data_IF_943039497179
#
_entry.id   IF_943039497179
#
_cell.length_a   1.000
_cell.length_b   1.000
_cell.length_c   1.000
_cell.angle_alpha   90.00
_cell.angle_beta   90.00
_cell.angle_gamma   90.00
#
_symmetry.space_group_name_H-M   'P 1'
#
loop_
_entity.id
_entity.type
_entity.pdbx_description
1 polymer ?
#
# COMPACT_ATOMS: atom_id res chain seq x y z
N UNK A 1 -33.89 -0.38 -46.52
CA UNK A 1 -32.52 0.18 -46.75
C UNK A 1 -32.67 0.30 -44.57
N UNK A 2 -31.61 -0.84 -44.09
CA UNK A 2 -32.12 -0.78 -42.70
C UNK A 2 -30.64 0.41 -42.02
N UNK A 3 -31.25 1.42 -41.77
CA UNK A 3 -30.49 2.14 -41.18
C UNK A 3 -31.01 2.08 -39.90
N UNK A 4 -31.50 1.88 -38.93
CA UNK A 4 -31.81 1.44 -37.70
C UNK A 4 -30.81 0.28 -36.98
N UNK A 5 -29.47 -0.02 -37.58
CA UNK A 5 -28.26 -0.82 -37.69
C UNK A 5 -27.19 0.12 -37.16
N UNK A 6 -27.31 1.51 -37.68
CA UNK A 6 -26.10 2.19 -37.74
C UNK A 6 -25.96 3.52 -36.88
N UNK A 7 -27.61 3.68 -35.90
CA UNK A 7 -27.35 4.37 -34.61
C UNK A 7 -28.20 3.60 -34.00
N UNK A 8 -27.80 2.97 -33.07
CA UNK A 8 -28.92 2.39 -32.24
C UNK A 8 -29.02 3.63 -30.96
N UNK A 9 -30.24 3.23 -30.64
CA UNK A 9 -31.11 4.88 -29.89
C UNK A 9 -30.21 4.98 -28.45
N UNK A 10 -29.21 6.58 -28.83
CA UNK A 10 -28.23 6.69 -27.76
C UNK A 10 -29.40 7.55 -26.56
N UNK A 11 -29.77 6.85 -25.61
CA UNK A 11 -30.61 7.14 -24.93
C UNK A 11 -29.39 7.59 -23.69
N UNK A 12 -29.24 8.73 -23.34
CA UNK A 12 -28.43 9.58 -22.32
C UNK A 12 -28.89 8.69 -20.75
N UNK A 13 -28.05 7.81 -20.02
CA UNK A 13 -28.58 7.42 -18.93
C UNK A 13 -28.75 8.78 -17.73
N UNK A 14 -29.72 9.18 -17.23
CA UNK A 14 -30.12 10.00 -16.32
C UNK A 14 -28.93 9.96 -15.39
N UNK A 15 -28.55 11.12 -14.75
CA UNK A 15 -27.39 11.43 -13.41
C UNK A 15 -27.79 10.81 -12.20
N UNK A 16 -27.34 9.46 -11.86
CA UNK A 16 -28.23 9.54 -10.83
C UNK A 16 -27.61 9.57 -9.57
N UNK A 17 -26.65 10.70 -9.56
CA UNK A 17 -25.50 11.21 -8.25
C UNK A 17 -23.96 10.96 -8.53
N UNK A 18 -23.68 11.40 -7.81
CA UNK A 18 -22.17 10.73 -7.67
C UNK A 18 -21.99 9.28 -7.78
N UNK A 19 -20.60 8.48 -8.68
CA UNK A 19 -20.80 7.26 -8.17
C UNK A 19 -19.39 7.14 -7.21
N UNK A 20 -19.91 6.10 -6.18
CA UNK A 20 -19.12 5.76 -5.21
C UNK A 20 -17.99 4.60 -5.88
N UNK A 21 -16.72 5.17 -6.06
CA UNK A 21 -15.93 4.50 -6.59
C UNK A 21 -15.71 3.11 -5.95
N UNK A 22 -15.83 1.88 -6.31
CA UNK A 22 -15.63 0.52 -6.08
C UNK A 22 -14.54 0.42 -5.48
N UNK A 23 -14.20 -0.31 -4.44
CA UNK A 23 -13.28 -0.83 -4.16
C UNK A 23 -12.68 -2.50 -4.78
N UNK A 24 -11.71 -2.79 -5.20
CA UNK A 24 -11.24 -4.29 -5.82
C UNK A 24 -12.09 -5.13 -5.14
N UNK A 25 -12.76 -5.77 -5.95
CA UNK A 25 -13.14 -7.07 -5.29
C UNK A 25 -12.80 -8.19 -4.76
N UNK A 26 -13.39 -8.58 -3.69
CA UNK A 26 -12.65 -9.53 -2.78
C UNK A 26 -13.07 -10.91 -3.31
N UNK A 27 -14.30 -10.74 -4.09
CA UNK A 27 -15.01 -11.71 -4.39
C UNK A 27 -14.68 -12.63 -5.03
N UNK A 28 -13.49 -12.46 -6.13
CA UNK A 28 -12.97 -13.20 -7.14
C UNK A 28 -11.35 -13.39 -6.59
N UNK A 29 -10.82 -12.42 -5.45
CA UNK A 29 -9.58 -12.87 -4.89
C UNK A 29 -9.06 -13.94 -4.88
N UNK A 30 -7.67 -14.35 -5.24
CA UNK A 30 -7.54 -15.69 -4.80
C UNK A 30 -6.40 -15.78 -3.86
N UNK A 31 -6.76 -16.54 -3.15
CA UNK A 31 -5.50 -16.84 -1.92
C UNK A 31 -4.36 -16.94 -2.95
N UNK A 32 -3.35 -16.31 -1.86
CA UNK A 32 -1.98 -16.89 -2.60
C UNK A 32 -1.30 -17.04 -1.34
N UNK A 33 -0.73 -17.94 -1.51
CA UNK A 33 0.50 -18.27 -0.63
C UNK A 33 1.96 -18.18 -0.88
N UNK A 34 2.82 -17.29 0.12
CA UNK A 34 3.92 -16.82 0.38
C UNK A 34 4.74 -17.44 0.92
N UNK A 35 5.88 -18.04 0.41
CA UNK A 35 6.68 -19.39 1.49
C UNK A 35 8.16 -18.43 2.06
N UNK A 36 8.07 -18.45 2.93
CA UNK A 36 9.49 -17.54 4.19
C UNK A 36 10.02 -19.02 4.50
N UNK A 37 11.30 -18.37 4.95
CA UNK A 37 12.02 -19.35 5.49
C UNK A 37 11.73 -20.09 6.80
N UNK A 38 10.68 -19.79 7.91
CA UNK A 38 9.99 -19.53 9.21
C UNK A 38 8.99 -20.25 9.26
N UNK A 39 8.29 -19.79 7.70
CA UNK A 39 6.99 -19.81 8.13
C UNK A 39 6.08 -19.23 6.57
N UNK A 40 5.00 -19.43 6.01
CA UNK A 40 3.95 -19.33 5.19
C UNK A 40 2.84 -18.32 5.39
N UNK A 41 2.91 -17.32 4.83
CA UNK A 41 1.85 -16.32 4.80
C UNK A 41 1.00 -16.84 3.86
N UNK A 42 -0.22 -16.43 4.00
CA UNK A 42 -1.97 -16.60 3.13
C UNK A 42 -2.21 -15.35 3.09
N UNK A 43 -2.69 -14.89 1.78
CA UNK A 43 -3.56 -13.44 1.95
C UNK A 43 -4.30 -13.70 0.58
N UNK A 44 -5.57 -13.49 0.40
CA UNK A 44 -6.48 -12.94 -0.57
C UNK A 44 -6.11 -11.78 -1.20
N UNK A 45 -5.47 -12.16 -2.14
CA UNK A 45 -5.02 -10.96 -3.16
C UNK A 45 -5.72 -10.82 -4.76
N UNK A 46 -6.62 -9.69 -4.81
CA UNK A 46 -7.58 -9.57 -6.39
C UNK A 46 -6.20 -9.10 -7.40
N UNK A 47 -7.11 -9.42 -8.60
CA UNK A 47 -5.70 -9.52 -9.34
C UNK A 47 -5.46 -8.11 -9.98
N UNK A 48 -4.39 -7.80 -10.12
CA UNK A 48 -3.67 -6.00 -10.95
C UNK A 48 -4.64 -5.54 -11.77
N UNK A 49 -4.96 -4.60 -11.42
CA UNK A 49 -5.74 -3.77 -12.55
C UNK A 49 -5.38 -2.51 -12.51
N UNK A 50 -4.50 -1.76 -12.37
CA UNK A 50 -4.08 -0.44 -12.73
C UNK A 50 -4.64 0.65 -13.76
N UNK A 51 -4.38 1.84 -13.58
CA UNK A 51 -4.58 2.61 -14.56
C UNK A 51 -4.30 2.26 -15.99
N UNK A 52 -4.80 2.39 -16.92
CA UNK A 52 -4.60 2.11 -18.37
C UNK A 52 -3.20 3.08 -18.55
N UNK A 53 -1.53 2.70 -19.03
CA UNK A 53 -0.59 3.75 -19.23
C UNK A 53 -0.02 4.08 -18.05
N UNK A 54 -0.45 3.24 -17.03
CA UNK A 54 0.38 3.33 -15.39
C UNK A 54 1.31 3.36 -15.73
N UNK A 55 2.64 3.25 -14.96
CA UNK A 55 3.72 2.87 -14.81
C UNK A 55 4.08 1.93 -13.71
N UNK A 56 2.73 1.62 -12.70
CA UNK A 56 3.01 0.84 -12.03
C UNK A 56 2.85 -0.53 -12.16
N UNK A 57 4.19 -1.30 -12.21
CA UNK A 57 4.69 -2.38 -12.33
C UNK A 57 3.90 -3.60 -11.13
N UNK A 58 3.60 -4.68 -11.83
CA UNK A 58 3.06 -6.21 -10.99
C UNK A 58 4.32 -6.68 -10.63
N UNK A 59 4.53 -6.59 -9.26
CA UNK A 59 5.65 -7.17 -8.89
C UNK A 59 4.79 -8.83 -8.47
N UNK A 60 5.14 -10.30 -8.95
CA UNK A 60 4.58 -11.23 -9.39
C UNK A 60 5.19 -11.96 -8.39
N UNK A 61 4.24 -12.91 -7.63
CA UNK A 61 5.31 -13.71 -6.06
C UNK A 61 5.45 -14.88 -7.19
N UNK A 62 6.78 -14.84 -6.65
CA UNK A 62 7.62 -16.40 -7.37
C UNK A 62 7.54 -17.30 -6.65
N UNK A 63 7.56 -18.52 -7.10
CA UNK A 63 7.07 -19.98 -6.61
C UNK A 63 8.49 -20.18 -5.99
N UNK A 64 8.91 -19.58 -5.15
CA UNK A 64 10.25 -19.72 -4.18
C UNK A 64 10.20 -19.45 -2.72
N UNK A 65 11.03 -20.10 -1.55
CA UNK A 65 11.06 -19.42 -0.50
C UNK A 65 11.88 -17.99 -0.67
N UNK A 66 11.39 -17.28 -0.02
CA UNK A 66 11.67 -15.65 0.25
C UNK A 66 12.46 -15.90 1.19
N UNK A 67 13.98 -16.14 1.76
CA UNK A 67 14.74 -15.75 2.60
C UNK A 67 15.06 -14.28 3.15
N UNK A 68 14.52 -13.47 2.88
CA UNK A 68 14.59 -11.79 3.29
C UNK A 68 16.04 -11.15 3.61
N UNK A 69 16.87 -11.70 2.39
CA UNK A 69 18.19 -11.20 2.18
C UNK A 69 17.99 -9.90 2.30
N UNK A 70 17.59 -9.24 1.28
CA UNK A 70 17.21 -7.88 0.78
C UNK A 70 18.45 -7.61 0.41
N UNK A 71 18.01 -6.16 -0.33
CA UNK A 71 19.02 -5.66 -0.87
C UNK A 71 18.97 -3.97 -0.45
N UNK A 72 19.45 -3.15 -0.70
CA UNK A 72 19.60 -1.51 -0.08
C UNK A 72 18.54 -0.86 -1.36
N UNK A 73 18.04 0.14 -0.28
CA UNK A 73 17.13 0.79 -0.95
C UNK A 73 17.48 1.89 -1.60
N UNK A 74 16.50 2.86 -3.10
CA UNK A 74 17.20 3.98 -3.84
C UNK A 74 17.85 4.89 -2.26
N UNK A 75 18.98 5.05 -2.91
CA UNK A 75 19.62 6.28 -1.74
C UNK A 75 18.12 8.03 -1.52
N UNK A 76 17.67 7.94 -2.54
CA UNK A 76 16.50 9.14 -2.38
C UNK A 76 15.47 8.73 -1.14
N UNK A 77 15.14 7.26 -0.97
CA UNK A 77 13.86 6.68 -0.51
C UNK A 77 14.83 6.18 0.87
N UNK A 78 16.09 5.70 1.38
CA UNK A 78 16.63 5.63 2.47
C UNK A 78 18.03 6.10 2.57
N UNK A 79 17.98 6.84 2.87
CA UNK A 79 19.84 7.86 2.62
C UNK A 79 21.00 7.08 3.80
N UNK A 80 19.95 6.68 4.62
CA UNK A 80 20.59 5.91 5.88
C UNK A 80 21.37 4.70 5.34
N UNK A 81 20.66 4.07 4.33
CA UNK A 81 20.84 2.36 3.95
C UNK A 81 20.54 1.36 5.21
N UNK A 82 19.97 1.86 6.43
CA UNK A 82 19.96 1.06 7.61
C UNK A 82 19.27 -0.01 7.68
N UNK A 83 18.10 -0.21 6.71
CA UNK A 83 17.49 -1.19 6.26
C UNK A 83 17.48 -2.16 5.01
N UNK A 84 17.59 -3.01 4.93
CA UNK A 84 17.73 -4.12 3.53
C UNK A 84 15.70 -4.43 3.56
N UNK A 85 15.37 -4.25 1.98
CA UNK A 85 14.13 -4.81 1.60
C UNK A 85 14.35 -5.79 0.39
N UNK A 86 13.63 -6.79 0.70
CA UNK A 86 13.20 -8.11 -0.30
C UNK A 86 11.82 -7.48 -1.26
N UNK A 87 11.31 -7.08 -1.91
CA UNK A 87 10.09 -7.02 -3.01
C UNK A 87 9.83 -8.56 -2.99
N UNK A 88 8.16 -8.76 -2.69
CA UNK A 88 7.57 -10.11 -2.58
C UNK A 88 6.78 -9.89 -3.49
N UNK A 89 5.58 -8.55 -3.72
CA UNK A 89 4.56 -8.55 -3.81
C UNK A 89 4.24 -7.00 -4.10
N UNK A 90 3.89 -6.88 -5.22
CA UNK A 90 3.03 -5.47 -5.44
C UNK A 90 1.99 -5.48 -6.31
N UNK A 91 0.97 -4.63 -6.50
CA UNK A 91 -0.43 -4.63 -7.00
C UNK A 91 -1.23 -3.10 -6.81
N UNK A 92 -1.70 -3.14 -7.84
CA UNK A 92 -2.39 -1.81 -8.04
C UNK A 92 -3.75 -1.89 -8.45
N UNK A 93 -5.28 -0.72 -7.64
CA UNK A 93 -6.24 -1.02 -8.27
C UNK A 93 -6.78 0.78 -8.63
N UNK A 94 -6.95 0.59 -9.93
CA UNK A 94 -7.35 2.25 -10.46
C UNK A 94 -9.35 2.26 -9.98
N UNK A 95 -9.44 3.32 -9.54
CA UNK A 95 -10.96 3.40 -9.51
C UNK A 95 -11.78 4.91 -10.79
N UNK A 96 -13.15 4.23 -11.25
CA UNK A 96 -12.76 4.78 -12.37
C UNK A 96 -14.48 5.45 -11.64
N UNK A 97 -14.90 6.84 -12.16
CA UNK A 97 -15.82 7.07 -11.66
C UNK A 97 -17.06 6.64 -13.33
N UNK A 98 -18.06 7.52 -13.27
CA UNK A 98 -18.80 7.78 -13.74
C UNK A 98 -18.40 7.89 -14.97
N UNK A 99 -19.38 7.04 -16.14
CA UNK A 99 -18.78 7.92 -17.80
C UNK A 99 -18.40 9.16 -18.26
N UNK A 100 -16.99 9.49 -18.65
CA UNK A 100 -16.01 10.29 -18.88
C UNK A 100 -15.70 10.87 -18.06
N UNK A 101 -15.67 10.85 -16.57
CA UNK A 101 -14.96 11.46 -15.50
C UNK A 101 -13.72 10.83 -15.59
N UNK A 102 -13.02 9.51 -16.19
CA UNK A 102 -11.94 8.86 -15.87
C UNK A 102 -11.24 8.33 -14.96
N UNK A 103 -10.29 8.17 -14.46
CA UNK A 103 -9.54 7.34 -12.72
C UNK A 103 -10.01 8.71 -12.11
N UNK A 104 -10.93 8.33 -10.96
CA UNK A 104 -10.61 8.95 -9.87
C UNK A 104 -9.49 9.01 -8.32
N UNK A 105 -8.86 7.85 -8.60
CA UNK A 105 -7.73 6.99 -7.36
C UNK A 105 -7.72 6.12 -8.17
N UNK A 106 -6.22 5.71 -6.96
CA UNK A 106 -5.87 4.08 -6.93
C UNK A 106 -5.56 3.46 -5.59
N UNK A 107 -5.56 2.65 -5.59
CA UNK A 107 -4.74 1.99 -4.49
C UNK A 107 -3.72 1.13 -4.72
N UNK A 108 -2.65 1.70 -4.55
CA UNK A 108 -1.17 0.45 -4.40
C UNK A 108 -0.89 -0.18 -3.28
N UNK A 109 -0.66 -1.26 -3.39
CA UNK A 109 -0.33 -2.50 -2.46
C UNK A 109 1.02 -2.91 -2.90
N UNK A 110 1.94 -2.91 -1.56
CA UNK A 110 3.07 -3.62 -1.59
C UNK A 110 3.54 -4.18 -0.22
N UNK A 111 4.05 -5.68 -0.59
CA UNK A 111 4.41 -6.29 0.66
C UNK A 111 5.75 -6.95 0.62
N UNK A 112 6.85 -6.60 1.33
CA UNK A 112 8.05 -6.32 0.88
C UNK A 112 8.80 -6.85 2.21
N UNK A 113 9.63 -7.68 2.81
CA UNK A 113 10.46 -8.19 3.80
C UNK A 113 11.26 -7.19 3.97
N UNK A 114 11.57 -7.09 5.13
CA UNK A 114 12.46 -6.09 5.50
C UNK A 114 13.65 -6.82 6.71
N UNK A 115 14.82 -6.53 6.39
CA UNK A 115 15.67 -6.54 8.15
C UNK A 115 16.72 -5.07 8.05
N UNK A 116 17.42 -5.38 9.31
CA UNK A 116 18.50 -4.66 9.17
C UNK A 116 19.93 -4.71 8.44
N UNK A 117 20.59 -4.18 7.91
CA UNK A 117 21.80 -3.86 7.40
C UNK A 117 22.58 -4.61 8.16
N UNK A 118 23.12 -4.37 9.11
CA UNK A 118 23.78 -4.76 10.24
C UNK A 118 22.96 -5.03 11.78
N UNK A 119 23.07 -6.55 11.56
CA UNK A 119 22.49 -7.65 12.30
C UNK A 119 22.57 -7.69 13.58
N UNK A 120 21.69 -7.11 14.32
CA UNK A 120 21.82 -6.82 16.15
C UNK A 120 21.08 -8.41 16.68
N UNK A 121 21.98 -8.83 17.13
CA UNK A 121 22.03 -10.37 18.14
C UNK A 121 20.94 -10.32 19.38
N UNK A 122 21.10 -8.55 20.19
CA UNK A 122 20.00 -8.45 21.16
C UNK A 122 18.47 -7.88 20.32
N UNK A 123 18.56 -7.74 19.27
CA UNK A 123 17.37 -7.84 18.38
C UNK A 123 16.49 -8.84 18.64
N UNK A 124 14.63 -8.18 18.69
CA UNK A 124 13.74 -9.65 18.43
C UNK A 124 12.24 -9.01 18.31
N UNK A 125 11.71 -9.12 17.12
CA UNK A 125 10.88 -8.20 16.71
C UNK A 125 10.34 -9.39 16.86
N UNK A 126 9.73 -10.55 17.07
CA UNK A 126 8.62 -11.10 18.31
C UNK A 126 8.54 -10.83 19.29
N UNK A 127 9.30 -9.74 19.95
CA UNK A 127 8.21 -9.36 20.92
C UNK A 127 7.82 -7.26 20.85
N UNK A 128 6.70 -7.31 21.13
CA UNK A 128 6.00 -6.19 20.48
C UNK A 128 6.59 -4.94 21.09
N UNK A 129 7.45 -4.65 21.86
CA UNK A 129 8.29 -3.03 22.00
C UNK A 129 9.73 -3.33 20.98
N UNK A 130 9.79 -4.33 20.73
CA UNK A 130 11.01 -4.22 19.52
C UNK A 130 10.61 -4.49 17.83
N UNK A 131 8.94 -4.88 17.66
CA UNK A 131 8.27 -4.87 16.70
C UNK A 131 7.83 -3.08 16.33
N UNK A 132 7.33 -2.58 17.45
CA UNK A 132 7.12 -1.01 17.54
C UNK A 132 7.96 -0.47 16.95
N UNK A 133 9.37 -0.48 17.76
CA UNK A 133 10.39 0.17 17.60
C UNK A 133 10.87 -0.02 16.17
N UNK A 134 11.22 -1.46 15.43
CA UNK A 134 11.34 -1.52 14.72
C UNK A 134 10.84 -1.22 13.45
N UNK A 135 9.24 -0.93 13.44
CA UNK A 135 7.98 -0.58 12.53
C UNK A 135 8.21 0.92 12.34
N UNK A 136 8.38 2.20 14.14
CA UNK A 136 8.93 3.24 13.59
C UNK A 136 10.55 3.89 13.03
N UNK A 137 10.97 2.86 13.53
CA UNK A 137 12.89 2.83 12.52
C UNK A 137 12.46 3.02 11.33
N UNK A 138 12.31 1.97 10.82
CA UNK A 138 11.80 1.96 9.30
C UNK A 138 11.61 3.32 8.55
N UNK A 139 10.24 3.45 9.06
CA UNK A 139 9.94 4.47 8.63
C UNK A 139 9.92 5.79 8.93
N UNK A 140 10.77 6.15 10.00
CA UNK A 140 11.64 7.27 10.03
C UNK A 140 12.95 7.02 8.93
N UNK A 141 13.84 6.41 8.90
CA UNK A 141 14.68 6.16 7.62
C UNK A 141 14.61 5.88 6.63
N UNK A 142 12.97 5.81 5.81
CA UNK A 142 12.59 6.10 4.65
C UNK A 142 11.89 7.45 4.56
N UNK A 143 11.15 7.98 5.54
CA UNK A 143 10.74 9.33 5.35
C UNK A 143 10.93 10.38 6.26
N UNK A 144 11.72 10.30 7.18
CA UNK A 144 11.68 10.92 8.10
C UNK A 144 12.87 12.24 7.83
N UNK A 145 13.65 12.39 6.70
CA UNK A 145 14.73 13.56 6.32
C UNK A 145 14.11 13.74 5.16
N UNK A 146 12.60 13.60 4.73
CA UNK A 146 11.82 14.30 3.77
C UNK A 146 11.16 16.05 3.97
N UNK A 147 11.24 16.78 3.82
CA UNK A 147 11.07 18.12 4.14
C UNK A 147 10.61 19.24 3.00
N UNK A 148 9.66 19.80 3.71
CA UNK A 148 9.29 20.98 1.94
C UNK A 148 9.40 22.29 3.07
N UNK A 149 10.04 23.11 2.79
CA UNK A 149 10.54 23.96 2.96
C UNK A 149 11.12 23.95 4.51
N UNK A 150 10.30 24.54 5.56
CA UNK A 150 10.40 24.22 7.11
C UNK A 150 9.58 23.55 7.52
N UNK A 151 8.97 22.80 7.04
CA UNK A 151 8.16 21.43 7.52
C UNK A 151 8.14 20.11 7.01
N UNK A 152 8.58 19.14 7.92
CA UNK A 152 7.97 17.80 7.47
C UNK A 152 6.75 17.43 6.72
N UNK A 153 7.68 16.41 5.16
CA UNK A 153 6.93 16.35 4.65
C UNK A 153 5.34 15.21 4.76
N UNK A 154 5.50 14.38 5.94
CA UNK A 154 5.25 13.29 6.19
C UNK A 154 4.51 13.96 7.63
N UNK A 155 3.48 13.41 8.21
CA UNK A 155 2.93 12.88 9.33
C UNK A 155 2.60 11.51 9.85
N UNK A 156 3.43 10.73 10.38
CA UNK A 156 3.79 9.55 11.05
C UNK A 156 3.65 9.38 12.43
N UNK A 157 3.59 8.45 12.87
CA UNK A 157 2.41 7.09 13.15
C UNK A 157 0.92 8.21 13.39
N UNK A 158 0.26 7.81 12.35
CA UNK A 158 -1.05 7.94 12.73
C UNK A 158 -2.31 7.19 13.37
N UNK A 159 -3.42 7.06 13.80
CA UNK A 159 -4.13 5.99 14.10
C UNK A 159 -3.24 4.85 14.22
N UNK A 160 -2.65 4.55 15.24
CA UNK A 160 -2.14 3.61 15.88
C UNK A 160 -2.67 2.58 16.54
N UNK A 161 -2.31 1.20 15.68
CA UNK A 161 -3.42 -0.01 16.56
C UNK A 161 -2.16 -1.29 16.59
N UNK A 162 -2.53 -1.50 17.81
CA UNK A 162 -2.28 -3.46 17.88
C UNK A 162 -3.03 -4.20 16.84
N UNK A 163 -2.55 -5.27 16.11
CA UNK A 163 -3.85 -6.55 15.21
C UNK A 163 -3.75 -7.59 16.35
N UNK A 164 -4.54 -7.67 17.58
CA UNK A 164 -4.59 -8.67 18.35
C UNK A 164 -5.33 -9.87 18.15
N UNK A 165 -5.80 -10.02 16.97
CA UNK A 165 -6.38 -10.92 15.56
C UNK A 165 -5.87 -11.94 15.40
N UNK A 166 -4.48 -11.41 15.26
CA UNK A 166 -3.24 -12.74 14.31
C UNK A 166 -2.39 -13.01 15.85
N UNK A 167 -1.90 -14.30 15.03
CA UNK A 167 -1.72 -15.44 16.08
C UNK A 167 0.28 -14.94 16.59
N UNK A 168 0.26 -13.39 15.94
CA UNK A 168 2.21 -13.17 16.27
C UNK A 168 1.54 -11.50 16.35
N UNK A 169 2.53 -11.13 17.31
CA UNK A 169 2.55 -9.53 17.32
C UNK A 169 2.44 -8.66 16.13
N UNK A 170 1.61 -7.85 15.69
CA UNK A 170 0.88 -7.14 14.80
C UNK A 170 0.93 -5.58 14.87
N UNK A 171 1.07 -4.57 13.74
CA UNK A 171 0.51 -3.39 14.28
C UNK A 171 0.45 -2.83 12.95
N UNK A 172 -0.36 -1.84 12.70
CA UNK A 172 -0.98 -0.88 11.42
C UNK A 172 -0.78 0.74 12.08
N UNK A 173 -0.65 1.49 11.28
CA UNK A 173 -0.99 2.91 11.39
C UNK A 173 -0.95 3.76 9.97
N UNK A 174 -1.68 5.21 9.93
CA UNK A 174 -1.95 5.66 8.53
C UNK A 174 -0.40 6.32 9.16
N UNK A 175 0.37 6.92 7.73
CA UNK A 175 0.61 8.36 7.26
C UNK A 175 0.15 8.89 6.16
N UNK A 176 0.62 10.30 5.90
CA UNK A 176 0.09 11.25 5.43
C UNK A 176 1.07 12.22 5.05
N UNK A 177 0.66 13.25 3.86
CA UNK A 177 1.62 14.07 3.31
C UNK A 177 0.95 15.45 4.06
N UNK A 178 1.52 16.07 4.84
CA UNK A 178 1.51 17.63 5.26
C UNK A 178 1.58 18.71 3.97
N UNK A 179 1.91 18.56 3.37
CA UNK A 179 2.04 19.43 2.07
C UNK A 179 0.98 19.06 0.91
N UNK A 180 1.04 18.29 0.59
CA UNK A 180 -0.09 17.72 -0.13
C UNK A 180 -1.27 16.83 0.03
N UNK A 181 -2.86 17.14 0.21
CA UNK A 181 -3.76 15.94 0.41
C UNK A 181 -4.62 15.24 -0.68
N UNK A 182 -4.77 13.94 -0.44
CA UNK A 182 -5.32 13.15 -1.15
C UNK A 182 -4.71 12.04 -1.04
N UNK A 183 -3.43 12.23 -0.81
CA UNK A 183 -2.45 10.58 -0.46
C UNK A 183 -2.80 10.18 1.06
N UNK A 184 -3.40 9.09 1.19
CA UNK A 184 -2.71 7.96 2.24
C UNK A 184 -2.15 7.07 2.07
N UNK A 185 -1.24 7.01 3.31
CA UNK A 185 -0.61 5.69 3.36
C UNK A 185 -1.09 5.11 4.53
N UNK A 186 -1.35 3.58 4.42
CA UNK A 186 -1.42 2.62 5.53
C UNK A 186 -0.31 1.48 5.66
N UNK A 187 0.19 1.60 6.43
CA UNK A 187 0.93 0.50 7.56
C UNK A 187 0.41 -1.03 8.07
N UNK A 188 1.10 -2.14 7.56
CA UNK A 188 0.96 -3.08 8.56
C UNK A 188 2.40 -3.84 8.72
N UNK A 189 3.06 -4.16 10.41
CA UNK A 189 3.78 -4.91 10.37
C UNK A 189 3.98 -5.68 11.08
N UNK A 190 4.56 -6.67 10.59
CA UNK A 190 4.37 -7.87 11.71
C UNK A 190 5.80 -9.01 11.10
N UNK A 191 6.16 -9.40 12.08
CA UNK A 191 7.24 -10.35 12.45
C UNK A 191 7.29 -11.64 12.27
N UNK A 192 8.31 -11.93 11.09
CA UNK A 192 8.32 -13.55 10.51
C UNK A 192 9.90 -13.93 10.83
N UNK A 193 10.51 -13.65 12.04
CA UNK A 193 11.65 -13.85 12.75
C UNK A 193 12.39 -12.73 13.52
N UNK A 194 13.44 -13.32 14.23
CA UNK A 194 13.72 -12.45 15.03
C UNK A 194 14.28 -11.28 14.59
N UNK A 195 15.35 -11.03 13.67
CA UNK A 195 15.31 -9.76 12.67
C UNK A 195 14.87 -9.65 12.11
N UNK A 196 13.14 -9.87 10.69
CA UNK A 196 13.11 -9.85 10.10
C UNK A 196 11.25 -9.31 10.14
N UNK A 197 10.71 -8.60 9.51
CA UNK A 197 9.99 -8.41 9.18
C UNK A 197 9.08 -8.29 8.14
N UNK A 198 7.83 -8.55 7.76
CA UNK A 198 7.16 -8.08 7.14
C UNK A 198 6.04 -6.48 6.85
N UNK A 199 6.48 -5.81 6.04
CA UNK A 199 5.54 -4.28 6.04
C UNK A 199 4.93 -4.72 4.94
N UNK A 200 3.28 -4.45 5.14
CA UNK A 200 2.61 -4.04 3.91
C UNK A 200 2.04 -2.37 3.93
N UNK A 201 1.89 -2.23 2.65
CA UNK A 201 1.58 -0.88 2.62
C UNK A 201 0.82 -0.86 1.46
N UNK A 202 -0.37 -0.20 1.60
CA UNK A 202 -1.61 0.60 0.88
C UNK A 202 -1.52 1.87 0.58
N UNK A 203 -0.91 2.51 -0.42
CA UNK A 203 -0.79 3.99 -0.55
C UNK A 203 -2.41 3.82 -1.69
N UNK A 204 -3.29 4.98 -0.75
CA UNK A 204 -4.05 5.43 -1.37
C UNK A 204 -4.10 6.77 -2.08
N UNK A 205 -4.92 6.96 -3.42
CA UNK A 205 -4.41 8.42 -4.11
C UNK A 205 -5.45 8.72 -4.31
N UNK A 206 -6.15 9.70 -4.45
CA UNK A 206 -7.64 10.35 -4.72
C UNK A 206 -7.24 11.73 -5.34
N UNK A 207 -7.54 11.50 -6.71
CA UNK A 207 -7.84 13.03 -7.40
C UNK A 207 -9.13 13.60 -7.41
N UNK A 208 -8.55 14.57 -5.99
CA UNK A 208 -9.59 15.66 -6.21
C UNK A 208 -8.86 16.97 -5.52
N UNK A 209 -9.41 17.63 -5.54
CA UNK A 209 -8.70 18.92 -4.89
C UNK A 209 -9.60 19.63 -3.82
N UNK A 210 -8.60 20.20 -2.83
CA UNK A 210 -9.19 20.53 -1.43
C UNK A 210 -8.65 20.34 -0.29
N UNK A 211 -9.51 20.24 1.10
CA UNK A 211 -8.84 19.53 2.13
C UNK A 211 -8.72 17.97 2.09
N UNK A 212 -7.86 17.50 3.05
CA UNK A 212 -8.54 16.27 2.89
C UNK A 212 -9.68 15.86 3.17
N UNK A 213 -10.38 16.20 4.18
CA UNK A 213 -11.74 16.32 4.55
C UNK A 213 -12.73 16.54 3.41
N UNK A 214 -12.55 17.44 2.76
CA UNK A 214 -13.15 17.39 1.21
C UNK A 214 -12.97 16.64 0.34
N UNK A 215 -12.00 15.90 0.31
CA UNK A 215 -11.33 15.09 -0.92
C UNK A 215 -12.18 13.92 -0.21
N UNK A 216 -11.64 13.55 0.94
CA UNK A 216 -12.63 12.20 1.45
C UNK A 216 -14.10 12.16 1.35
N UNK A 217 -14.55 13.58 1.55
CA UNK A 217 -15.94 13.61 1.27
C UNK A 217 -16.72 13.39 -0.04
N UNK A 218 -15.62 13.41 -0.80
CA UNK A 218 -15.65 13.12 -2.56
C UNK A 218 -15.52 11.84 -2.64
N UNK A 219 -15.07 10.89 -2.27
CA UNK A 219 -14.34 9.85 -2.73
C UNK A 219 -14.32 8.90 -1.41
N UNK A 220 -15.75 8.40 -1.44
CA UNK A 220 -15.59 7.81 -0.13
C UNK A 220 -14.52 6.33 0.34
N UNK A 221 -13.50 6.53 0.92
CA UNK A 221 -13.10 4.97 0.86
C UNK A 221 -13.47 3.75 1.12
#
# INVERSE_FOLDING_TARGET
>A
MRNYIKYPPFKWRKYKGQCIPQGPSFRWAREVTIRLTNCTLALHLPRHAPQPGGDTGEWRILPRVYDLVGRNHNDRVMPSQSWLHEDIAAREWAFYGPWFTGCMGYVHFSLVGLRLSEPNSQLNFLHPRALETGALGYTTACWGHEVSGNKAYYQAPLNWESLDHLPLPALRFDMRRVVQAGECERFVFFPVGRGKLISIGFVCHQYATGTQEEIDARVSP
#
